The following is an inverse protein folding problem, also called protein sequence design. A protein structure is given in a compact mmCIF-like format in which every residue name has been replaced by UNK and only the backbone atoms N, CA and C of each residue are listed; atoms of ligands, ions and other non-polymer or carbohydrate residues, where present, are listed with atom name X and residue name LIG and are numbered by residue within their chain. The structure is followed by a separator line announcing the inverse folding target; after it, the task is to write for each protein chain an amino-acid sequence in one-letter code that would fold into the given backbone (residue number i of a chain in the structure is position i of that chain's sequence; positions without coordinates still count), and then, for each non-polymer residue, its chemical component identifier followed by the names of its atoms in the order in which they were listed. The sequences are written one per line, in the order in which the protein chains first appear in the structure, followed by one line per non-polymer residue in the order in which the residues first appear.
data_IF_926209396473
#
_entry.id   IF_926209396473
#
_cell.length_a   1.000
_cell.length_b   1.000
_cell.length_c   1.000
_cell.angle_alpha   90.00
_cell.angle_beta   90.00
_cell.angle_gamma   90.00
#
_symmetry.space_group_name_H-M   'P 1'
#
loop_
_entity.id
_entity.type
_entity.pdbx_description
1 polymer ?
#
# COMPACT_ATOMS: atom_id res chain seq x y z
N UNK A 1 -9.47 27.04 31.38
CA UNK A 1 -8.73 25.99 31.21
C UNK A 1 -9.68 25.41 30.30
N UNK A 2 -10.19 25.48 29.34
CA UNK A 2 -11.48 24.40 28.30
C UNK A 2 -10.71 23.62 28.05
N UNK A 3 -11.32 22.25 28.09
CA UNK A 3 -10.99 20.83 28.16
C UNK A 3 -10.73 20.73 26.01
N UNK A 4 -9.80 20.11 25.59
CA UNK A 4 -9.11 19.96 24.53
C UNK A 4 -9.92 18.81 24.43
N UNK A 5 -11.73 19.09 23.90
CA UNK A 5 -12.17 18.03 23.37
C UNK A 5 -11.49 18.17 21.73
N UNK A 6 -10.39 16.96 21.31
CA UNK A 6 -9.97 16.84 19.71
C UNK A 6 -11.61 16.09 19.62
N UNK A 7 -12.29 16.58 18.44
CA UNK A 7 -12.89 16.38 17.54
C UNK A 7 -12.57 15.15 16.63
N UNK A 8 -12.17 13.70 17.06
CA UNK A 8 -12.26 12.94 15.77
C UNK A 8 -12.52 13.21 14.84
N UNK A 9 -12.06 13.77 13.83
CA UNK A 9 -13.07 14.23 12.72
C UNK A 9 -13.02 12.94 11.88
N UNK A 10 -14.39 12.88 12.44
CA UNK A 10 -14.97 11.30 11.24
C UNK A 10 -15.30 11.91 9.95
N UNK A 11 -14.16 10.97 9.49
CA UNK A 11 -14.31 10.46 7.65
C UNK A 11 -15.34 10.39 7.10
N UNK A 12 -16.48 10.89 6.84
CA UNK A 12 -17.86 9.89 6.18
C UNK A 12 -17.56 10.27 5.09
N UNK A 13 -17.33 8.97 3.87
CA UNK A 13 -17.10 8.69 2.82
C UNK A 13 -18.14 7.77 2.60
N UNK A 14 -19.09 8.72 1.44
CA UNK A 14 -19.95 7.94 0.75
C UNK A 14 -19.44 6.90 -0.04
N UNK A 15 -19.78 5.47 -0.11
CA UNK A 15 -19.35 4.32 -0.91
C UNK A 15 -20.57 3.87 -1.56
N UNK A 16 -20.62 3.76 -2.77
CA UNK A 16 -21.47 2.70 -3.98
C UNK A 16 -21.89 1.30 -2.88
N UNK A 17 -22.85 1.02 -2.90
CA UNK A 17 -23.64 0.01 -2.14
C UNK A 17 -22.76 -1.39 -2.50
N UNK A 18 -22.43 -1.38 -4.02
CA UNK A 18 -21.64 -2.60 -4.60
C UNK A 18 -20.12 -2.29 -4.22
N UNK A 19 -19.97 -1.42 -3.62
CA UNK A 19 -18.29 -1.21 -3.68
C UNK A 19 -17.92 -1.85 -1.58
N UNK A 20 -19.46 -1.48 -0.89
CA UNK A 20 -19.39 -2.03 0.07
C UNK A 20 -19.84 -3.34 0.24
N UNK A 21 -20.49 -4.10 -0.60
CA UNK A 21 -20.78 -5.84 -0.76
C UNK A 21 -19.06 -6.27 -0.85
N UNK A 22 -18.09 -5.66 -1.70
CA UNK A 22 -17.45 -6.31 -2.19
C UNK A 22 -16.40 -6.03 -1.33
N UNK A 23 -16.58 -5.35 0.18
CA UNK A 23 -15.61 -5.31 0.99
C UNK A 23 -15.82 -5.88 2.02
N UNK A 24 -17.19 -6.06 2.23
CA UNK A 24 -17.72 -6.74 3.29
C UNK A 24 -17.74 -8.23 2.83
N UNK A 25 -17.39 -9.07 1.92
CA UNK A 25 -17.08 -10.08 1.22
C UNK A 25 -15.75 -10.25 1.46
N UNK A 26 -14.84 -9.37 1.59
CA UNK A 26 -13.16 -9.91 1.82
C UNK A 26 -12.91 -9.74 3.26
N UNK A 27 -13.19 -8.43 4.02
CA UNK A 27 -13.88 -8.64 5.59
C UNK A 27 -13.71 -9.77 6.08
N UNK A 28 -14.75 -10.85 5.65
CA UNK A 28 -15.64 -11.85 6.03
C UNK A 28 -14.40 -12.95 6.38
N UNK A 29 -13.57 -13.12 4.94
CA UNK A 29 -12.09 -13.69 4.59
C UNK A 29 -11.20 -13.75 5.12
N UNK A 30 -11.07 -12.65 5.73
CA UNK A 30 -9.82 -11.68 6.84
C UNK A 30 -10.61 -11.74 8.16
N UNK A 31 -11.61 -12.25 8.74
CA UNK A 31 -11.84 -12.54 9.78
C UNK A 31 -12.39 -10.34 10.79
N UNK A 32 -12.26 -9.61 9.62
CA UNK A 32 -12.35 -8.71 9.99
C UNK A 32 -13.76 -7.98 9.94
N UNK A 33 -13.99 -6.67 10.41
CA UNK A 33 -15.07 -5.93 9.78
C UNK A 33 -14.84 -4.92 8.54
N UNK A 34 -16.17 -4.99 7.88
CA UNK A 34 -15.30 -3.49 6.62
C UNK A 34 -14.56 -2.53 6.81
N UNK A 35 -14.95 -1.93 7.52
CA UNK A 35 -14.54 -0.86 8.18
C UNK A 35 -13.16 -1.23 8.82
N UNK A 36 -12.51 -2.02 9.51
CA UNK A 36 -11.16 -2.27 9.68
C UNK A 36 -9.91 -2.66 8.20
N UNK A 37 -10.92 -3.30 7.67
CA UNK A 37 -10.11 -3.79 6.26
C UNK A 37 -10.39 -2.30 5.48
N UNK A 38 -10.91 -1.69 5.47
CA UNK A 38 -10.93 -0.25 4.28
C UNK A 38 -10.19 0.77 5.22
N UNK A 39 -9.49 0.81 6.60
CA UNK A 39 -9.06 1.32 7.30
C UNK A 39 -7.42 0.59 6.98
N UNK A 40 -7.08 -0.46 6.87
CA UNK A 40 -6.15 -1.42 6.65
C UNK A 40 -5.57 -1.01 5.22
N UNK A 41 -6.50 -1.16 4.03
CA UNK A 41 -6.53 -0.77 3.06
C UNK A 41 -5.64 0.51 2.27
N UNK A 42 -6.24 1.67 3.20
CA UNK A 42 -5.73 2.95 3.27
C UNK A 42 -4.65 2.96 3.65
N UNK A 43 -4.14 2.83 5.14
CA UNK A 43 -3.15 3.04 5.52
C UNK A 43 -1.83 1.86 4.97
N UNK A 44 -2.33 0.86 4.06
CA UNK A 44 -1.19 -0.04 3.56
C UNK A 44 -0.98 0.79 1.91
N UNK A 45 -1.81 1.80 1.26
CA UNK A 45 -1.58 2.33 0.47
C UNK A 45 -0.95 3.47 1.15
N UNK A 46 -1.22 4.20 1.82
CA UNK A 46 -0.07 5.32 2.64
C UNK A 46 1.16 4.89 3.01
N UNK A 47 1.32 4.29 3.62
CA UNK A 47 2.59 3.84 4.34
C UNK A 47 3.56 3.19 2.55
N UNK A 48 2.77 2.69 1.94
CA UNK A 48 3.62 2.08 0.32
C UNK A 48 3.54 3.10 -0.83
N UNK A 49 2.70 4.19 -0.32
CA UNK A 49 2.72 4.83 -1.63
C UNK A 49 3.97 4.94 -2.20
N UNK A 50 5.24 5.77 -1.83
CA UNK A 50 6.34 5.98 -2.30
C UNK A 50 7.01 4.74 -3.03
N UNK A 51 6.76 3.44 -2.77
CA UNK A 51 7.25 2.09 -3.33
C UNK A 51 6.04 1.68 -5.00
N UNK A 52 4.97 2.64 -5.07
CA UNK A 52 3.83 2.28 -6.07
C UNK A 52 4.35 3.27 -6.71
N UNK A 53 5.05 4.69 -6.54
CA UNK A 53 5.35 5.56 -7.27
C UNK A 53 6.92 5.26 -7.91
N UNK A 54 7.24 4.74 -7.25
CA UNK A 54 8.80 4.15 -8.15
C UNK A 54 8.68 3.05 -8.66
N UNK A 55 7.74 2.68 -7.84
CA UNK A 55 7.58 1.07 -9.37
C UNK A 55 6.94 1.53 -10.46
N UNK A 56 5.82 2.58 -10.59
CA UNK A 56 5.25 3.04 -11.37
C UNK A 56 6.35 3.88 -12.68
N UNK A 57 7.05 4.70 -11.87
CA UNK A 57 8.44 5.05 -12.55
C UNK A 57 8.73 4.33 -13.19
N UNK A 58 9.64 3.37 -12.42
CA UNK A 58 10.18 2.23 -13.16
C UNK A 58 9.66 1.03 -14.38
N UNK A 59 8.65 1.36 -14.10
CA UNK A 59 7.75 0.43 -15.70
C UNK A 59 6.96 1.36 -16.77
N UNK A 60 7.71 2.74 -16.53
CA UNK A 60 7.31 3.54 -17.36
C UNK A 60 8.21 3.82 -18.43
N UNK A 61 9.30 3.12 -18.50
CA UNK A 61 10.58 3.17 -19.82
C UNK A 61 10.90 2.02 -19.99
N UNK A 62 11.33 1.20 -20.73
CA UNK A 62 11.86 0.12 -21.38
C UNK A 62 13.03 0.02 -20.37
N UNK A 63 13.97 1.17 -20.32
CA UNK A 63 15.24 1.07 -19.81
C UNK A 63 15.19 1.16 -18.27
N UNK A 64 13.96 1.40 -17.82
CA UNK A 64 14.19 1.05 -15.99
C UNK A 64 13.13 0.02 -15.67
N UNK A 65 12.08 -0.73 -16.68
CA UNK A 65 11.86 -2.01 -16.61
C UNK A 65 12.47 -2.78 -16.85
N UNK A 66 13.93 -3.02 -17.77
CA UNK A 66 14.92 -3.75 -17.88
C UNK A 66 15.95 -3.83 -16.26
N UNK A 67 16.00 -2.54 -15.74
CA UNK A 67 16.45 -2.51 -14.55
C UNK A 67 15.47 -3.39 -12.99
N UNK A 68 14.50 -3.17 -13.13
CA UNK A 68 13.44 -3.75 -12.23
C UNK A 68 13.32 -5.67 -12.07
N UNK A 69 13.30 -5.91 -13.96
CA UNK A 69 13.59 -7.04 -14.03
C UNK A 69 14.65 -7.91 -14.02
N UNK A 70 15.80 -7.68 -13.34
CA UNK A 70 17.49 -7.78 -13.49
C UNK A 70 17.66 -7.99 -11.67
N UNK A 71 16.50 -6.46 -11.40
CA UNK A 71 16.65 -6.38 -9.96
C UNK A 71 16.17 -7.92 -9.00
N UNK A 72 14.67 -7.90 -9.85
CA UNK A 72 13.74 -9.22 -9.35
C UNK A 72 14.61 -10.35 -9.56
N UNK A 73 15.45 -10.52 -10.45
CA UNK A 73 15.69 -11.97 -11.48
C UNK A 73 17.41 -12.08 -10.02
N UNK A 74 17.73 -11.09 -9.65
CA UNK A 74 18.68 -11.02 -8.55
C UNK A 74 18.25 -11.31 -6.94
N UNK A 75 17.14 -11.10 -6.99
CA UNK A 75 16.55 -11.30 -5.36
C UNK A 75 16.00 -12.35 -5.73
N UNK A 76 15.07 -13.76 -6.87
CA UNK A 76 14.89 -14.86 -7.02
C UNK A 76 15.98 -15.90 -6.76
N UNK A 77 17.52 -15.76 -7.29
CA UNK A 77 18.59 -16.08 -6.78
C UNK A 77 19.23 -16.07 -5.95
N UNK A 78 18.86 -15.44 -4.60
CA UNK A 78 18.61 -15.35 -3.40
C UNK A 78 20.40 -14.22 -3.37
N UNK A 79 20.85 -13.42 -4.20
CA UNK A 79 21.98 -12.82 -4.12
C UNK A 79 22.12 -11.39 -3.25
N UNK A 80 21.05 -11.31 -2.76
CA UNK A 80 20.50 -9.72 -2.17
C UNK A 80 21.52 -9.75 -1.02
N UNK A 81 21.99 -10.28 -0.14
CA UNK A 81 22.98 -10.95 1.16
C UNK A 81 24.13 -9.68 0.85
N UNK A 82 24.65 -9.21 -0.48
CA UNK A 82 26.39 -9.13 -0.53
C UNK A 82 26.36 -7.93 -1.26
N UNK A 83 25.41 -6.38 -1.52
CA UNK A 83 25.13 -5.26 -1.67
C UNK A 83 24.82 -4.42 -0.79
N UNK A 84 25.57 -3.77 0.04
CA UNK A 84 25.09 -2.40 0.78
C UNK A 84 24.48 -1.58 -0.26
N UNK A 85 23.02 -0.94 0.53
CA UNK A 85 22.48 -0.22 -0.50
C UNK A 85 23.44 1.04 -0.68
N UNK A 86 23.01 1.24 -1.68
CA UNK A 86 23.91 2.40 -2.18
C UNK A 86 23.83 3.34 -1.73
N UNK A 87 23.98 4.18 -0.37
CA UNK A 87 23.98 5.51 0.16
C UNK A 87 24.13 6.22 -0.96
N UNK A 88 23.07 7.47 -0.91
CA UNK A 88 22.99 8.61 -1.25
C UNK A 88 23.73 9.96 0.03
#
# INVERSE_FOLDING_TARGET
MKPFEQEQAMLNIEIPDRLREKIAAIATLAEQTPEQLALEMLEERIDHQSAYLETAYLKSSARNRERLDQAIGEIRRGRFEERALIDD
#
